data_IF_336985540478
#
_entry.id   IF_336985540478
#
_cell.length_a   1.000
_cell.length_b   1.000
_cell.length_c   1.000
_cell.angle_alpha   90.00
_cell.angle_beta   90.00
_cell.angle_gamma   90.00
#
_symmetry.space_group_name_H-M   'P 1'
#
loop_
_entity.id
_entity.type
_entity.pdbx_description
1 polymer ?
#
# COMPACT_ATOMS: atom_id res chain seq x y z
N UNK A 1 22.96 -20.55 -13.81
CA UNK A 1 20.83 -20.10 -13.95
C UNK A 1 20.86 -19.37 -12.69
N UNK A 2 20.03 -18.73 -12.87
CA UNK A 2 19.89 -17.25 -11.79
C UNK A 2 18.25 -17.83 -11.35
N UNK A 3 18.71 -17.82 -9.63
CA UNK A 3 18.32 -18.59 -8.67
C UNK A 3 16.73 -17.42 -8.59
N UNK A 4 16.22 -17.76 -9.44
CA UNK A 4 14.52 -16.71 -9.21
C UNK A 4 13.67 -17.27 -8.28
N UNK A 5 13.39 -16.10 -7.38
CA UNK A 5 12.84 -16.40 -6.33
C UNK A 5 11.32 -15.72 -6.74
N UNK A 6 9.95 -16.56 -6.57
CA UNK A 6 8.70 -16.34 -6.68
C UNK A 6 8.24 -15.80 -5.39
N UNK A 7 7.27 -15.19 -4.98
CA UNK A 7 6.50 -14.82 -4.06
C UNK A 7 5.16 -14.12 -4.75
N UNK A 8 3.87 -15.06 -3.69
CA UNK A 8 2.77 -15.24 -3.96
C UNK A 8 2.12 -14.23 -3.00
N UNK A 9 1.54 -12.96 -3.51
CA UNK A 9 1.33 -11.97 -2.73
C UNK A 9 -0.72 -12.33 -2.45
N UNK A 10 -1.21 -12.27 -1.29
CA UNK A 10 -2.65 -12.74 -0.95
C UNK A 10 -3.09 -11.10 -0.03
N UNK A 11 -4.39 -10.96 0.04
CA UNK A 11 -5.14 -10.09 0.32
C UNK A 11 -5.09 -10.19 2.25
N UNK A 12 -4.52 -9.10 2.67
CA UNK A 12 -4.07 -8.59 4.15
C UNK A 12 -5.55 -8.11 4.81
N UNK A 13 -6.06 -9.07 5.35
CA UNK A 13 -7.43 -9.50 5.92
C UNK A 13 -7.33 -8.71 7.06
N UNK A 14 -6.28 -9.04 8.01
CA UNK A 14 -5.88 -8.69 9.20
C UNK A 14 -5.83 -6.60 9.53
N UNK A 15 -4.72 -6.27 8.41
CA UNK A 15 -4.68 -4.87 8.34
C UNK A 15 -5.55 -3.99 7.60
N UNK A 16 -6.43 -4.89 6.93
CA UNK A 16 -7.87 -4.31 6.61
C UNK A 16 -8.88 -3.87 7.73
N UNK A 17 -8.72 -5.11 8.96
CA UNK A 17 -9.72 -5.00 9.83
C UNK A 17 -9.27 -3.55 10.65
N UNK A 18 -8.07 -3.28 10.84
CA UNK A 18 -7.52 -2.21 11.88
C UNK A 18 -8.01 -0.99 10.53
N UNK A 19 -7.56 -0.90 9.81
CA UNK A 19 -7.54 0.28 8.97
C UNK A 19 -9.13 0.50 8.49
N UNK A 20 -9.86 -0.38 8.86
CA UNK A 20 -11.82 -0.15 8.37
C UNK A 20 -11.86 0.55 9.51
N UNK A 21 -11.29 0.12 10.56
CA UNK A 21 -12.04 0.10 12.00
C UNK A 21 -11.35 1.93 12.23
N UNK A 22 -10.16 2.43 11.44
CA UNK A 22 -9.79 3.76 11.96
C UNK A 22 -10.44 4.35 11.16
N UNK A 23 -10.48 4.56 9.81
CA UNK A 23 -10.83 5.41 8.87
C UNK A 23 -12.52 5.34 8.37
N UNK A 24 -13.34 4.03 8.91
CA UNK A 24 -14.57 4.38 8.50
C UNK A 24 -14.95 5.07 9.61
N UNK A 25 -15.19 4.82 11.09
CA UNK A 25 -15.79 5.56 12.19
C UNK A 25 -15.43 6.98 12.13
N UNK A 26 -14.19 7.47 11.46
CA UNK A 26 -13.53 8.94 11.88
C UNK A 26 -13.94 9.38 10.39
N UNK A 27 -14.49 9.03 9.26
CA UNK A 27 -15.00 9.77 8.10
C UNK A 27 -16.76 9.76 8.55
N UNK A 28 -17.39 8.57 8.91
CA UNK A 28 -18.74 9.00 10.09
C UNK A 28 -18.95 10.07 10.49
N UNK A 29 -18.01 10.17 11.46
CA UNK A 29 -17.65 11.03 12.74
C UNK A 29 -18.00 12.20 12.08
N UNK A 30 -16.83 12.70 11.32
CA UNK A 30 -16.60 14.26 10.26
C UNK A 30 -17.84 14.76 9.28
N UNK A 31 -18.32 13.68 8.80
CA UNK A 31 -19.38 13.82 7.84
C UNK A 31 -20.67 14.51 8.95
N UNK A 32 -21.11 13.27 10.09
CA UNK A 32 -22.30 13.76 11.15
C UNK A 32 -22.02 14.75 11.66
N UNK A 33 -20.88 15.59 11.94
CA UNK A 33 -20.56 16.77 12.67
C UNK A 33 -20.68 18.11 11.67
N UNK A 34 -19.72 17.59 10.70
CA UNK A 34 -20.07 18.75 9.40
C UNK A 34 -21.06 18.73 8.88
N UNK A 35 -21.99 17.97 8.87
CA UNK A 35 -23.95 18.04 8.23
C UNK A 35 -24.55 18.52 9.29
N UNK A 36 -23.91 18.70 10.17
CA UNK A 36 -24.70 18.86 11.70
C UNK A 36 -24.54 20.51 11.57
N UNK A 37 -23.14 21.11 11.40
CA UNK A 37 -23.02 22.35 11.66
C UNK A 37 -23.16 23.21 10.10
N UNK A 38 -23.78 22.40 9.07
CA UNK A 38 -23.97 22.91 7.95
C UNK A 38 -25.28 23.84 8.07
N UNK A 39 -26.06 23.24 8.87
CA UNK A 39 -27.24 23.68 9.45
C UNK A 39 -27.70 24.98 10.23
N UNK A 40 -26.23 25.20 10.57
CA UNK A 40 -26.12 26.00 11.67
C UNK A 40 -26.15 27.44 11.48
N UNK A 41 -25.47 28.78 11.88
CA UNK A 41 -24.81 29.40 11.84
C UNK A 41 -23.76 29.61 11.08
N UNK A 42 -22.96 28.82 11.87
CA UNK A 42 -21.10 28.71 11.71
C UNK A 42 -20.69 28.09 10.07
N UNK A 43 -21.19 28.24 8.88
CA UNK A 43 -21.25 27.17 7.86
C UNK A 43 -19.40 27.11 7.46
N UNK A 44 -18.88 27.60 7.60
CA UNK A 44 -17.37 28.03 7.58
C UNK A 44 -16.37 26.36 7.74
N UNK A 45 -17.32 25.86 9.06
CA UNK A 45 -16.50 25.05 9.66
C UNK A 45 -17.17 23.70 8.92
N UNK A 46 -18.14 23.82 8.49
CA UNK A 46 -18.57 22.55 7.77
C UNK A 46 -17.91 22.31 6.24
N UNK A 47 -17.78 23.47 5.47
CA UNK A 47 -16.56 23.24 4.70
C UNK A 47 -15.46 22.65 4.98
N UNK A 48 -14.49 22.90 6.32
CA UNK A 48 -13.56 22.01 6.58
C UNK A 48 -13.51 20.97 6.75
N UNK A 49 -14.80 20.47 7.40
CA UNK A 49 -14.98 19.26 8.02
C UNK A 49 -15.24 18.14 6.81
N UNK A 50 -16.17 18.82 5.55
CA UNK A 50 -16.71 18.23 4.54
C UNK A 50 -15.42 17.52 3.93
N UNK A 51 -14.01 18.63 3.77
CA UNK A 51 -12.89 18.18 2.99
C UNK A 51 -11.74 17.70 3.86
N UNK A 52 -12.06 17.97 4.72
CA UNK A 52 -11.31 16.36 5.72
C UNK A 52 -11.75 15.11 5.42
N UNK A 53 -13.18 15.15 5.71
CA UNK A 53 -14.09 13.80 5.46
C UNK A 53 -13.92 13.08 4.28
N UNK A 54 -13.85 13.68 3.28
CA UNK A 54 -13.27 13.49 1.69
C UNK A 54 -11.82 13.44 1.59
N UNK A 55 -11.12 13.55 2.26
CA UNK A 55 -9.79 13.23 2.38
C UNK A 55 -9.62 12.46 2.90
N UNK A 56 -10.16 12.14 4.24
CA UNK A 56 -9.73 10.73 4.58
C UNK A 56 -10.23 9.73 4.31
N UNK A 57 -11.19 9.78 3.64
CA UNK A 57 -12.57 8.93 2.85
C UNK A 57 -11.16 8.42 1.38
N UNK A 58 -10.97 9.21 1.13
CA UNK A 58 -10.02 9.02 -0.47
C UNK A 58 -8.88 8.11 0.07
N UNK A 59 -7.90 8.99 1.46
CA UNK A 59 -6.64 8.13 1.39
C UNK A 59 -6.94 6.75 1.73
N UNK A 60 -8.00 6.87 3.15
CA UNK A 60 -8.70 5.07 3.39
C UNK A 60 -8.71 4.48 2.51
N UNK A 61 -9.59 4.80 1.48
CA UNK A 61 -10.14 3.74 0.32
C UNK A 61 -9.23 3.84 -0.82
N UNK A 62 -8.06 4.56 -0.72
CA UNK A 62 -6.93 3.88 -1.95
C UNK A 62 -6.17 2.64 -0.70
N UNK A 63 -5.52 2.95 0.35
CA UNK A 63 -4.79 2.38 1.15
C UNK A 63 -6.06 1.03 1.26
N UNK A 64 -7.36 0.96 1.76
CA UNK A 64 -7.93 -0.42 1.88
C UNK A 64 -7.85 -0.89 0.15
N UNK A 65 -8.52 -0.52 -0.80
CA UNK A 65 -8.72 -0.85 -1.54
C UNK A 65 -7.24 -1.59 -2.76
N UNK A 66 -6.40 -0.70 -2.43
CA UNK A 66 -5.31 -0.91 -3.41
C UNK A 66 -4.08 -1.63 -2.43
N UNK A 67 -3.72 -1.59 -1.51
CA UNK A 67 -3.08 -2.13 -0.59
C UNK A 67 -3.25 -3.19 0.16
N UNK A 68 -4.57 -3.24 1.04
CA UNK A 68 -4.90 -4.47 1.61
C UNK A 68 -5.50 -5.46 0.95
N UNK A 69 -6.91 -5.09 0.34
CA UNK A 69 -8.04 -5.66 -0.73
C UNK A 69 -6.73 -6.03 -2.66
N UNK A 70 -6.03 -5.50 -2.10
CA UNK A 70 -5.11 -5.52 -3.23
C UNK A 70 -6.25 -5.47 -4.75
N UNK A 71 -7.17 -4.54 -5.14
CA UNK A 71 -8.48 -4.55 -5.84
C UNK A 71 -8.24 -3.45 -7.06
N UNK A 72 -6.88 -2.61 -6.85
CA UNK A 72 -6.46 -1.58 -7.76
C UNK A 72 -5.85 -2.21 -9.02
N UNK A 73 -5.95 -1.96 -10.18
CA UNK A 73 -5.10 -2.52 -11.53
C UNK A 73 -3.52 -2.61 -11.13
N UNK A 74 -3.15 -1.31 -10.75
CA UNK A 74 -1.97 -1.51 -9.68
C UNK A 74 -0.90 -2.28 -8.63
N UNK A 75 -1.93 -2.84 -8.23
CA UNK A 75 -1.98 -3.65 -6.75
C UNK A 75 -0.53 -4.72 -6.86
N UNK A 76 0.22 -5.21 -6.43
CA UNK A 76 1.18 -6.39 -6.84
C UNK A 76 0.73 -7.34 -6.45
N UNK A 77 0.80 -8.22 -7.44
CA UNK A 77 0.01 -10.31 -6.61
C UNK A 77 1.16 -10.90 -6.77
N UNK A 78 2.31 -10.63 -7.42
CA UNK A 78 3.55 -11.54 -7.06
C UNK A 78 4.50 -10.56 -7.14
N UNK A 79 5.84 -11.01 -6.61
CA UNK A 79 6.98 -10.63 -6.93
C UNK A 79 7.90 -11.74 -6.91
N UNK A 80 8.94 -11.26 -8.35
CA UNK A 80 10.11 -12.07 -8.13
C UNK A 80 11.04 -11.33 -8.26
N UNK A 81 12.43 -12.04 -7.40
CA UNK A 81 13.32 -11.14 -7.17
C UNK A 81 14.35 -12.03 -8.41
N UNK A 82 15.09 -11.10 -8.91
CA UNK A 82 16.28 -11.57 -9.65
C UNK A 82 17.55 -10.61 -9.01
N UNK A 83 19.01 -11.27 -9.26
CA UNK A 83 20.12 -10.68 -9.05
C UNK A 83 20.10 -9.53 -8.96
N UNK A 84 19.83 -8.55 -9.94
CA UNK A 84 19.76 -7.05 -10.97
C UNK A 84 18.70 -6.53 -10.81
N UNK A 85 17.28 -7.32 -11.06
CA UNK A 85 16.11 -6.94 -11.24
C UNK A 85 14.67 -7.10 -10.38
N UNK A 86 13.90 -6.50 -10.06
CA UNK A 86 12.64 -7.06 -9.59
C UNK A 86 11.83 -6.91 -10.50
N UNK A 87 10.80 -7.71 -10.01
CA UNK A 87 9.57 -7.73 -11.45
C UNK A 87 8.98 -8.03 -10.55
N UNK A 88 7.80 -7.23 -10.45
CA UNK A 88 6.20 -7.04 -9.92
C UNK A 88 5.10 -7.68 -10.60
N UNK A 89 4.59 -8.15 -10.67
CA UNK A 89 3.28 -9.06 -11.45
C UNK A 89 2.00 -7.98 -10.45
N UNK A 90 1.45 -7.17 -11.46
CA UNK A 90 0.20 -6.15 -10.92
C UNK A 90 -1.03 -7.09 -11.15
N UNK A 91 -2.22 -6.80 -10.36
CA UNK A 91 -3.28 -6.83 -10.92
C UNK A 91 -3.67 -7.22 -12.76
N UNK A 92 -3.09 -5.76 -12.64
CA UNK A 92 -3.27 -5.81 -14.52
C UNK A 92 -2.06 -5.32 -15.15
N UNK A 93 -1.01 -6.18 -15.30
CA UNK A 93 0.25 -6.06 -16.40
C UNK A 93 1.26 -6.47 -15.30
N UNK A 94 2.45 -6.22 -15.78
CA UNK A 94 3.73 -6.24 -15.00
C UNK A 94 5.21 -5.18 -15.41
N UNK A 95 5.09 -5.00 -14.26
CA UNK A 95 6.22 -3.94 -13.92
C UNK A 95 7.82 -4.57 -13.71
N UNK A 96 8.48 -4.09 -14.12
CA UNK A 96 10.28 -4.72 -13.98
C UNK A 96 11.15 -3.51 -13.75
N UNK A 97 11.38 -3.69 -12.32
CA UNK A 97 12.41 -2.76 -11.73
C UNK A 97 13.86 -3.09 -12.35
N UNK A 98 14.62 -2.07 -13.37
CA UNK A 98 15.70 -2.75 -13.37
C UNK A 98 16.83 -1.86 -12.79
N UNK A 99 16.59 -0.44 -12.41
CA UNK A 99 17.77 0.45 -11.39
C UNK A 99 17.33 1.18 -10.31
N UNK A 100 17.97 1.34 -9.97
CA UNK A 100 18.19 2.49 -8.35
C UNK A 100 16.34 1.67 -7.41
N UNK A 101 16.69 0.65 -7.24
CA UNK A 101 16.54 -0.57 -6.42
C UNK A 101 16.56 -0.11 -4.85
N UNK A 102 15.98 0.83 -4.30
CA UNK A 102 15.77 0.89 -3.06
C UNK A 102 14.98 -0.10 -2.44
N UNK A 103 15.21 -0.55 -0.71
CA UNK A 103 14.55 -1.15 -0.10
C UNK A 103 14.50 -0.26 1.19
N UNK A 104 13.20 -0.44 1.54
CA UNK A 104 12.80 0.69 2.94
C UNK A 104 11.92 0.14 3.75
N UNK A 105 13.03 -0.80 4.82
CA UNK A 105 12.33 -1.29 6.01
C UNK A 105 11.69 -0.63 7.02
N UNK A 106 10.32 -0.97 7.48
CA UNK A 106 9.67 -0.10 8.08
C UNK A 106 10.33 -0.51 9.58
N UNK A 107 10.24 0.79 10.53
CA UNK A 107 11.26 0.01 11.76
C UNK A 107 10.18 -0.60 12.70
N UNK A 108 8.57 -0.69 12.83
CA UNK A 108 7.93 -1.76 13.10
C UNK A 108 8.03 -2.99 12.23
N UNK A 109 8.81 -3.43 11.49
CA UNK A 109 8.62 -4.72 11.17
C UNK A 109 7.19 -5.23 10.13
N UNK A 110 6.12 -3.99 10.46
CA UNK A 110 4.81 -4.36 9.99
C UNK A 110 4.92 -4.32 8.05
N UNK A 111 5.67 -3.39 7.32
CA UNK A 111 6.07 -3.23 6.16
C UNK A 111 7.11 -2.96 5.88
N UNK A 112 7.07 -3.21 4.39
CA UNK A 112 8.58 -2.10 3.91
C UNK A 112 8.08 -1.55 2.70
N UNK A 113 9.02 -0.61 2.02
CA UNK A 113 8.63 0.14 0.75
C UNK A 113 9.66 -0.30 -0.19
N UNK A 114 9.29 -0.13 -1.32
CA UNK A 114 10.09 -0.54 -2.54
C UNK A 114 10.05 0.66 -3.87
N UNK A 115 11.07 0.86 -4.00
CA UNK A 115 11.13 2.31 -5.30
C UNK A 115 12.55 1.66 -5.87
N UNK A 116 12.08 2.01 -7.11
CA UNK A 116 13.01 1.68 -8.28
C UNK A 116 12.12 2.35 -9.76
N UNK A 117 13.44 2.07 -10.79
CA UNK A 117 13.04 2.26 -12.50
C UNK A 117 12.54 1.46 -13.03
N UNK A 118 11.67 1.50 -14.04
CA UNK A 118 11.49 0.81 -14.92
C UNK A 118 12.28 0.91 -16.61
N UNK A 119 12.30 0.08 -17.16
CA UNK A 119 13.38 -0.14 -18.82
C UNK A 119 12.65 0.93 -19.07
N UNK A 120 11.92 1.99 -18.82
CA UNK A 120 11.45 3.56 -19.65
C UNK A 120 11.33 4.86 -18.30
N UNK A 121 12.63 4.55 -17.63
CA UNK A 121 12.61 5.40 -17.28
C UNK A 121 11.90 5.86 -16.19
N UNK A 122 10.79 5.76 -15.76
CA UNK A 122 9.62 6.06 -14.73
C UNK A 122 10.12 5.23 -13.71
N UNK A 123 9.50 6.16 -12.47
CA UNK A 123 9.83 5.69 -11.09
C UNK A 123 8.60 4.99 -10.27
N UNK A 124 8.69 4.04 -10.19
CA UNK A 124 7.51 3.27 -9.37
C UNK A 124 7.93 3.01 -7.79
N UNK A 125 6.74 3.15 -7.40
CA UNK A 125 6.64 2.94 -5.39
C UNK A 125 5.91 2.04 -5.05
N UNK A 126 6.11 0.96 -4.30
CA UNK A 126 5.36 0.05 -3.55
C UNK A 126 5.67 -0.32 -2.12
N UNK A 127 4.39 -0.01 -1.83
CA UNK A 127 4.63 -0.39 -0.14
C UNK A 127 3.66 -2.11 0.03
N UNK A 128 4.26 -3.13 0.50
CA UNK A 128 4.41 -4.16 1.14
C UNK A 128 4.04 -4.22 2.29
N UNK A 129 3.06 -5.21 2.55
CA UNK A 129 2.87 -5.15 4.03
C UNK A 129 2.91 -7.01 4.56
N UNK A 130 3.33 -6.92 5.60
CA UNK A 130 4.08 -8.37 6.45
C UNK A 130 2.57 -9.46 6.10
N UNK A 131 1.13 -8.82 6.24
CA UNK A 131 -0.13 -9.91 6.17
C UNK A 131 -0.27 -9.91 4.68
N UNK A 132 0.18 -9.45 3.57
CA UNK A 132 0.37 -9.88 2.38
C UNK A 132 1.53 -11.08 2.25
N UNK A 133 1.64 -11.82 2.91
CA UNK A 133 2.48 -12.76 2.25
C UNK A 133 2.09 -14.37 2.93
N UNK A 134 1.87 -15.24 2.07
CA UNK A 134 1.35 -16.66 2.89
C UNK A 134 1.77 -16.68 4.22
N UNK A 135 3.64 -16.78 3.90
CA UNK A 135 3.77 -17.12 5.72
C UNK A 135 4.85 -15.84 6.10
N UNK A 136 4.81 -15.97 7.02
CA UNK A 136 6.00 -15.31 7.92
C UNK A 136 7.73 -15.33 7.22
N UNK A 137 7.60 -17.04 6.70
CA UNK A 137 8.86 -17.26 6.39
C UNK A 137 9.49 -16.73 5.36
N UNK A 138 8.36 -16.44 4.15
CA UNK A 138 8.56 -15.53 3.08
C UNK A 138 8.83 -14.44 3.12
N UNK A 139 8.10 -13.90 3.95
CA UNK A 139 8.29 -12.45 4.26
C UNK A 139 9.68 -12.07 5.03
N UNK A 140 10.27 -12.85 5.83
CA UNK A 140 11.69 -12.66 5.96
C UNK A 140 13.05 -12.93 4.87
N UNK A 141 12.44 -14.01 4.58
CA UNK A 141 13.88 -14.39 3.20
C UNK A 141 13.63 -13.44 2.40
N UNK A 142 12.35 -12.93 1.80
CA UNK A 142 12.49 -11.47 1.19
C UNK A 142 13.17 -10.31 1.38
N UNK A 143 12.83 -10.13 2.79
CA UNK A 143 13.42 -8.56 3.26
C UNK A 143 15.45 -9.11 3.52
N UNK A 144 15.38 -10.49 4.23
CA UNK A 144 17.10 -11.11 4.00
C UNK A 144 17.68 -10.49 2.71
N UNK A 145 17.13 -11.02 1.67
CA UNK A 145 17.51 -10.36 0.45
C UNK A 145 17.32 -9.08 -0.13
N UNK A 146 16.42 -8.61 0.39
CA UNK A 146 16.28 -6.78 -0.70
C UNK A 146 17.12 -5.68 0.82
N UNK A 147 18.09 -6.84 1.46
CA UNK A 147 18.75 -5.67 2.77
C UNK A 147 20.06 -5.56 2.17
N UNK A 148 20.58 -6.42 0.62
CA UNK A 148 21.66 -6.24 0.00
C UNK A 148 21.42 -5.09 -1.06
N UNK A 149 20.47 -4.39 -0.93
CA UNK A 149 19.73 -3.57 -2.02
C UNK A 149 19.09 -2.00 -1.11
N UNK A 150 19.96 -1.83 0.28
CA UNK A 150 20.03 -0.89 0.86
C UNK A 150 20.42 0.58 0.36
#
# INVERSE_FOLDING_TARGET
MADIHRYQLVQDRRGLTWDALLYIPTVIALLSIGAKIWFSADQTWAYVLFFMASFFALVGANRILGGRLMLLPSSPRALQLDRQQMTLELNRGKVVLVKDLRYYPDYAGKSFGLAGLDGEGKRHQFVLYRGQFADLAEYRDLNARLAAFK
#
